data_IF_848093172018
#
_entry.id   IF_848093172018
#
_cell.length_a   1.000
_cell.length_b   1.000
_cell.length_c   1.000
_cell.angle_alpha   90.00
_cell.angle_beta   90.00
_cell.angle_gamma   90.00
#
_symmetry.space_group_name_H-M   'P 1'
#
loop_
_entity.id
_entity.type
_entity.pdbx_description
1 polymer ?
#
# COMPACT_ATOMS: atom_id res chain seq x y z
N UNK A 1 16.85 11.52 3.65
CA UNK A 1 16.69 10.73 2.82
C UNK A 1 17.64 10.90 1.28
N UNK A 2 17.49 12.74 1.05
CA UNK A 2 18.48 13.22 -0.15
C UNK A 2 19.72 12.92 -0.62
N UNK A 3 20.51 13.20 1.45
CA UNK A 3 22.15 12.91 1.02
C UNK A 3 22.61 11.51 0.71
N UNK A 4 21.31 10.69 1.35
CA UNK A 4 21.69 8.85 0.70
C UNK A 4 21.14 8.64 -0.55
N UNK A 5 20.44 9.48 -0.95
CA UNK A 5 20.73 9.08 -2.62
C UNK A 5 21.67 9.48 -3.43
N UNK A 6 22.25 10.90 -3.25
CA UNK A 6 23.06 11.25 -3.74
C UNK A 6 24.72 10.39 -3.58
N UNK A 7 24.80 10.45 -1.81
CA UNK A 7 25.96 9.34 -1.96
C UNK A 7 25.98 7.77 -2.47
N UNK A 8 25.00 7.01 -2.77
CA UNK A 8 24.88 5.86 -3.42
C UNK A 8 24.62 5.65 -5.03
N UNK A 9 24.62 7.08 -5.33
CA UNK A 9 24.81 7.63 -6.94
C UNK A 9 23.44 6.66 -7.32
N UNK A 10 22.42 7.24 -6.57
CA UNK A 10 20.71 7.20 -7.19
C UNK A 10 20.46 8.51 -7.55
N UNK A 11 21.33 8.79 -8.45
CA UNK A 11 20.94 10.54 -9.19
C UNK A 11 19.76 10.59 -9.70
N UNK A 12 18.82 9.59 -10.15
CA UNK A 12 17.35 9.85 -10.97
C UNK A 12 16.61 9.92 -9.76
N UNK A 13 16.50 9.14 -8.79
CA UNK A 13 16.04 9.39 -7.67
C UNK A 13 16.14 10.43 -6.63
N UNK A 14 17.71 10.94 -6.24
CA UNK A 14 17.73 12.16 -5.53
C UNK A 14 17.00 13.10 -6.58
N UNK A 15 16.86 13.18 -7.90
CA UNK A 15 16.53 14.23 -8.57
C UNK A 15 14.91 14.38 -8.38
N UNK A 16 14.15 13.02 -8.26
CA UNK A 16 12.52 12.73 -8.04
C UNK A 16 12.58 13.33 -6.24
N UNK A 17 13.32 12.75 -5.93
CA UNK A 17 12.98 13.36 -4.33
C UNK A 17 12.90 14.92 -4.10
N UNK A 18 14.10 15.44 -5.37
CA UNK A 18 14.08 17.01 -4.98
C UNK A 18 12.88 17.64 -5.44
N UNK A 19 12.53 17.35 -6.83
CA UNK A 19 11.00 18.03 -7.16
C UNK A 19 9.63 17.69 -6.62
N UNK A 20 10.39 16.41 -5.93
CA UNK A 20 8.69 16.10 -5.09
C UNK A 20 8.61 17.31 -3.68
N UNK A 21 10.03 17.58 -3.23
CA UNK A 21 10.01 18.20 -2.22
C UNK A 21 9.36 19.85 -2.72
N UNK A 22 10.16 20.07 -3.80
CA UNK A 22 9.53 21.31 -4.31
C UNK A 22 8.08 21.83 -4.70
N UNK A 23 7.26 20.87 -5.46
CA UNK A 23 6.09 20.20 -5.65
C UNK A 23 4.93 20.29 -4.04
N UNK A 24 5.68 19.72 -3.00
CA UNK A 24 5.14 19.34 -2.07
C UNK A 24 5.34 21.09 -1.03
N UNK A 25 6.20 22.08 -1.52
CA UNK A 25 6.33 23.44 -0.87
C UNK A 25 5.24 23.95 -1.25
N UNK A 26 4.89 24.07 -2.94
CA UNK A 26 4.27 24.93 -3.44
C UNK A 26 2.57 24.39 -3.66
N UNK A 27 2.31 23.14 -2.84
CA UNK A 27 0.94 22.36 -2.49
C UNK A 27 -0.11 23.44 -1.65
N UNK A 28 0.74 24.19 -0.64
CA UNK A 28 -0.31 25.10 -0.13
C UNK A 28 -1.08 26.17 -0.60
N UNK A 29 -0.39 26.74 -1.82
CA UNK A 29 -1.07 27.52 -2.47
C UNK A 29 -2.49 26.66 -3.94
N UNK A 30 -1.67 25.70 -3.95
CA UNK A 30 -2.68 25.04 -5.20
C UNK A 30 -3.49 23.75 -3.97
N UNK A 31 -4.09 23.57 -3.21
CA UNK A 31 -5.00 22.57 -2.43
C UNK A 31 -6.21 23.66 -1.58
N UNK A 32 -6.89 23.66 -1.32
CA UNK A 32 -7.80 24.24 -0.28
C UNK A 32 -7.04 24.00 0.72
N UNK A 33 -6.90 25.32 1.99
CA UNK A 33 -6.33 25.21 3.39
C UNK A 33 -6.91 24.09 4.18
N UNK A 34 -8.14 23.86 4.02
CA UNK A 34 -8.94 22.92 4.75
C UNK A 34 -8.61 20.85 4.62
N UNK A 35 -8.26 21.16 3.55
CA UNK A 35 -7.81 19.50 2.65
C UNK A 35 -6.29 19.58 3.12
N UNK A 36 -5.53 20.77 2.73
CA UNK A 36 -4.08 20.91 3.23
C UNK A 36 -3.59 20.66 4.81
N UNK A 37 -4.86 20.92 5.61
CA UNK A 37 -4.54 20.79 6.80
C UNK A 37 -4.84 19.91 7.55
N UNK A 38 -5.85 18.36 6.63
CA UNK A 38 -5.83 17.03 6.88
C UNK A 38 -4.79 16.40 6.42
N UNK A 39 -4.37 16.87 5.37
CA UNK A 39 -3.19 16.10 4.67
C UNK A 39 -2.30 16.03 5.37
N UNK A 40 -1.53 17.37 5.91
CA UNK A 40 -0.50 17.99 6.77
C UNK A 40 -0.85 17.23 8.24
N UNK A 41 -1.45 17.51 9.04
CA UNK A 41 -1.85 17.26 10.75
C UNK A 41 -2.52 16.12 10.84
N UNK A 42 -3.96 15.60 9.91
CA UNK A 42 -3.74 14.72 10.02
C UNK A 42 -3.77 13.18 9.50
N UNK A 43 -2.88 13.83 8.48
CA UNK A 43 -1.80 12.50 8.09
C UNK A 43 -3.16 11.55 7.06
N UNK A 44 -4.01 12.41 6.06
CA UNK A 44 -5.38 11.14 5.83
C UNK A 44 -4.44 10.40 4.17
N UNK A 45 -3.32 10.84 4.00
CA UNK A 45 -2.28 10.02 3.21
C UNK A 45 -1.99 8.52 3.49
N UNK A 46 -1.61 8.83 4.62
CA UNK A 46 -0.97 7.32 5.50
C UNK A 46 -2.77 6.28 6.12
N UNK A 47 -2.30 5.31 5.58
CA UNK A 47 -3.05 4.06 6.58
C UNK A 47 -2.29 3.73 7.32
N UNK A 48 -2.92 3.41 8.46
CA UNK A 48 -2.31 2.82 10.20
C UNK A 48 -3.04 1.61 10.27
N UNK A 49 -2.61 0.55 10.91
CA UNK A 49 -3.04 -0.28 11.34
C UNK A 49 -3.19 -0.34 12.93
N UNK A 50 -2.10 0.80 13.41
CA UNK A 50 -1.61 0.57 14.82
C UNK A 50 -1.02 2.01 15.07
N UNK A 51 -1.66 2.77 16.07
CA UNK A 51 -0.83 4.32 16.72
C UNK A 51 0.73 4.29 16.88
N UNK A 52 1.07 3.71 16.15
CA UNK A 52 2.45 3.76 16.55
C UNK A 52 3.75 4.81 15.88
N UNK A 53 4.47 5.29 16.15
CA UNK A 53 5.32 6.01 15.56
C UNK A 53 5.56 5.11 14.19
N UNK A 54 5.58 5.94 12.80
CA UNK A 54 6.01 5.76 11.96
C UNK A 54 5.81 4.06 11.21
N UNK A 55 4.40 3.88 11.73
CA UNK A 55 3.44 2.77 11.27
C UNK A 55 2.55 2.94 10.06
N UNK A 56 2.42 4.11 9.24
CA UNK A 56 1.59 4.28 8.23
C UNK A 56 2.30 4.23 6.98
N UNK A 57 1.85 3.39 6.07
CA UNK A 57 1.67 3.17 4.44
C UNK A 57 0.64 4.09 4.15
N UNK A 58 1.76 4.84 2.81
CA UNK A 58 1.19 5.31 1.71
C UNK A 58 -0.29 4.66 1.37
N UNK A 59 -1.41 5.85 1.19
CA UNK A 59 -2.45 5.32 0.80
C UNK A 59 -2.13 4.45 -0.63
N UNK A 60 -1.71 4.87 -1.51
CA UNK A 60 -1.40 4.26 -3.18
C UNK A 60 -0.85 3.08 -2.42
N UNK A 61 -0.04 2.71 -2.03
CA UNK A 61 0.89 1.95 -1.43
C UNK A 61 -0.17 0.20 -1.02
N UNK A 62 -0.85 0.86 -0.01
CA UNK A 62 -1.84 -0.09 0.47
C UNK A 62 -3.27 -0.59 -0.40
N UNK A 63 -3.58 0.82 -1.41
CA UNK A 63 -4.21 0.11 -2.57
C UNK A 63 -3.26 -0.86 -3.63
N UNK A 64 -2.60 -0.84 -3.78
CA UNK A 64 -1.49 -1.50 -4.37
C UNK A 64 -1.44 -2.93 -3.52
N UNK A 65 -0.78 -2.79 -2.79
CA UNK A 65 -1.05 -3.72 -2.46
C UNK A 65 -2.11 -5.06 -1.78
N UNK A 66 -3.01 -4.52 -1.23
CA UNK A 66 -3.93 -5.23 -0.79
C UNK A 66 -4.44 -5.92 -2.06
N UNK A 67 -4.70 -4.69 -3.72
CA UNK A 67 -5.49 -5.35 -4.56
C UNK A 67 -4.15 -6.81 -5.67
N UNK A 68 -3.24 -6.04 -5.43
CA UNK A 68 -2.12 -7.00 -6.14
C UNK A 68 -1.97 -8.47 -5.67
N UNK A 69 -2.37 -8.71 -3.76
CA UNK A 69 -2.11 -9.86 -3.12
C UNK A 69 -3.49 -10.59 -3.92
N UNK A 70 -4.55 -10.37 -4.29
CA UNK A 70 -5.98 -10.71 -4.67
C UNK A 70 -5.83 -11.07 -6.31
N UNK A 71 -5.03 -9.80 -7.06
CA UNK A 71 -4.82 -10.29 -8.74
C UNK A 71 -3.93 -11.59 -8.57
N UNK A 72 -2.50 -11.34 -7.61
CA UNK A 72 -1.57 -12.21 -8.25
C UNK A 72 -1.23 -13.53 -7.43
N UNK A 73 -3.00 -13.62 -6.41
CA UNK A 73 -2.76 -15.08 -5.60
C UNK A 73 -3.46 -16.33 -6.01
N UNK A 74 -3.35 -17.51 -5.83
CA UNK A 74 -3.96 -18.46 -6.37
C UNK A 74 -5.39 -18.12 -6.51
N UNK A 75 -6.06 -18.88 -7.86
CA UNK A 75 -6.85 -18.37 -8.40
C UNK A 75 -7.38 -16.51 -8.73
N UNK A 76 -6.61 -15.90 -9.11
CA UNK A 76 -6.75 -14.62 -9.05
C UNK A 76 -6.27 -14.36 -10.54
N UNK A 77 -6.52 -13.25 -11.03
CA UNK A 77 -6.43 -12.79 -12.30
C UNK A 77 -5.09 -13.27 -13.44
N UNK A 78 -4.17 -12.71 -12.46
CA UNK A 78 -2.86 -12.97 -13.18
C UNK A 78 -2.04 -14.34 -13.09
N UNK A 79 -2.94 -15.34 -11.97
CA UNK A 79 -2.42 -16.47 -12.21
C UNK A 79 -3.39 -17.57 -12.65
N UNK A 80 -2.92 -18.28 -14.38
CA UNK A 80 -3.72 -19.74 -14.58
C UNK A 80 -5.10 -19.39 -15.43
N UNK A 81 -4.96 -18.36 -15.82
CA UNK A 81 -6.38 -17.53 -16.60
C UNK A 81 -6.31 -16.39 -17.30
N UNK A 82 -6.78 -16.63 -18.57
CA UNK A 82 -6.78 -15.68 -19.99
C UNK A 82 -7.28 -14.57 -19.22
N UNK A 83 -6.66 -13.26 -19.56
CA UNK A 83 -7.32 -12.01 -18.82
C UNK A 83 -8.18 -12.04 -20.14
N UNK A 84 -9.29 -11.70 -20.21
CA UNK A 84 -10.68 -11.33 -20.74
C UNK A 84 -11.54 -10.70 -20.55
N UNK A 85 -12.25 -9.51 -21.13
CA UNK A 85 -12.52 -8.23 -20.57
C UNK A 85 -14.20 -9.12 -19.35
N UNK A 86 -14.54 -9.98 -19.69
CA UNK A 86 -15.68 -10.64 -18.85
C UNK A 86 -15.26 -11.43 -17.32
N UNK A 87 -13.52 -11.89 -17.14
CA UNK A 87 -12.82 -12.06 -16.72
C UNK A 87 -12.86 -10.76 -15.90
N UNK A 88 -12.08 -10.33 -16.12
CA UNK A 88 -11.97 -8.97 -15.83
C UNK A 88 -12.88 -8.26 -15.06
N UNK A 89 -14.45 -8.02 -15.63
CA UNK A 89 -15.66 -7.42 -14.83
C UNK A 89 -16.09 -7.90 -14.03
N UNK A 90 -16.05 -9.63 -13.69
CA UNK A 90 -16.61 -10.30 -12.58
C UNK A 90 -15.59 -10.20 -11.50
N UNK A 91 -14.28 -10.53 -11.97
CA UNK A 91 -13.06 -9.75 -11.08
C UNK A 91 -13.35 -8.50 -10.06
N UNK A 92 -13.41 -7.58 -10.53
CA UNK A 92 -13.17 -6.46 -10.28
C UNK A 92 -14.82 -6.28 -9.25
N UNK A 93 -15.79 -6.73 -10.19
CA UNK A 93 -16.82 -6.69 -9.37
C UNK A 93 -17.33 -7.44 -8.17
N UNK A 94 -16.65 -8.34 -8.40
CA UNK A 94 -16.91 -9.74 -7.22
C UNK A 94 -15.60 -9.61 -6.20
N UNK A 95 -14.55 -9.38 -6.35
CA UNK A 95 -13.77 -9.76 -5.39
C UNK A 95 -13.50 -8.14 -3.92
N UNK A 96 -14.15 -7.08 -4.76
CA UNK A 96 -14.26 -6.43 -3.62
C UNK A 96 -14.95 -6.69 -2.10
N UNK A 97 -16.31 -7.59 -2.93
CA UNK A 97 -17.10 -7.84 -1.74
C UNK A 97 -16.59 -9.38 -1.39
N UNK A 98 -15.85 -10.13 -2.05
CA UNK A 98 -15.02 -11.50 -1.29
C UNK A 98 -13.97 -11.28 -0.55
N UNK A 99 -13.11 -10.26 -0.44
CA UNK A 99 -12.06 -9.43 0.20
C UNK A 99 -12.10 -10.07 1.46
N UNK A 100 -13.02 -9.84 2.34
CA UNK A 100 -13.18 -9.50 3.28
C UNK A 100 -13.08 -11.26 4.24
N UNK A 101 -14.18 -11.98 3.33
CA UNK A 101 -14.46 -13.28 3.41
C UNK A 101 -13.26 -14.45 3.23
N UNK A 102 -12.22 -14.14 1.95
CA UNK A 102 -11.21 -14.64 2.01
C UNK A 102 -10.33 -14.31 2.61
N UNK A 103 -10.20 -13.00 3.45
CA UNK A 103 -8.96 -12.82 4.48
C UNK A 103 -9.59 -14.15 5.91
N UNK A 104 -10.83 -14.08 6.09
CA UNK A 104 -11.45 -14.97 7.03
C UNK A 104 -11.21 -16.33 7.16
N UNK A 105 -11.51 -16.26 5.73
CA UNK A 105 -11.04 -17.46 5.48
C UNK A 105 -9.77 -18.31 5.53
N UNK A 106 -8.65 -17.30 5.22
CA UNK A 106 -7.33 -17.12 5.57
C UNK A 106 -6.92 -17.79 6.65
N UNK A 107 -7.52 -16.62 7.46
CA UNK A 107 -7.29 -17.07 8.78
C UNK A 107 -7.87 -17.64 9.71
N UNK A 108 -8.86 -18.55 9.40
CA UNK A 108 -9.70 -20.05 9.95
C UNK A 108 -8.84 -21.07 9.94
N UNK A 109 -8.23 -21.00 7.80
CA UNK A 109 -7.67 -22.16 7.27
C UNK A 109 -6.11 -21.68 7.98
N UNK A 110 -5.78 -21.17 8.39
CA UNK A 110 -4.26 -20.60 9.22
C UNK A 110 -3.38 -20.53 8.07
N UNK A 111 -3.89 -20.25 6.78
CA UNK A 111 -3.21 -20.08 5.41
C UNK A 111 -2.92 -18.40 5.00
N UNK A 112 -1.93 -18.27 4.92
CA UNK A 112 -1.26 -17.10 4.33
C UNK A 112 -0.63 -16.61 3.46
N UNK A 113 -1.69 -16.50 2.40
CA UNK A 113 -1.94 -16.40 0.54
C UNK A 113 -0.78 -15.34 0.49
N UNK A 114 0.56 -15.29 0.38
CA UNK A 114 1.74 -14.22 0.12
C UNK A 114 2.35 -14.70 -1.06
N UNK A 115 2.69 -13.56 -1.82
CA UNK A 115 3.30 -13.72 -3.29
C UNK A 115 4.57 -12.86 -2.21
N UNK A 116 5.86 -13.42 -2.20
CA UNK A 116 7.29 -13.30 -1.63
C UNK A 116 7.82 -12.31 -1.96
N UNK A 117 7.48 -11.25 -3.07
CA UNK A 117 8.48 -10.67 -3.62
C UNK A 117 8.60 -8.80 -3.33
N UNK A 118 7.28 -8.25 -3.43
CA UNK A 118 6.78 -7.47 -3.04
C UNK A 118 6.00 -6.74 -2.29
N UNK A 119 5.64 -7.55 -1.11
CA UNK A 119 3.98 -7.37 -0.87
C UNK A 119 4.33 -7.89 1.18
N UNK A 120 5.36 -7.31 1.85
CA UNK A 120 5.96 -7.48 3.08
C UNK A 120 4.89 -6.98 4.34
N UNK A 121 4.03 -6.33 4.06
CA UNK A 121 3.58 -5.73 5.35
C UNK A 121 2.39 -6.39 5.53
N UNK A 122 1.66 -7.64 5.11
CA UNK A 122 0.86 -9.02 5.68
C UNK A 122 1.76 -10.11 6.41
N UNK A 123 3.05 -10.08 6.80
CA UNK A 123 3.56 -10.88 6.94
C UNK A 123 3.06 -11.06 8.83
N UNK A 124 2.85 -11.89 8.87
CA UNK A 124 2.25 -12.46 10.99
C UNK A 124 3.55 -11.10 11.50
N UNK A 125 4.44 -11.89 11.52
CA UNK A 125 5.82 -10.45 12.46
C UNK A 125 5.49 -9.36 11.92
N UNK A 126 5.07 -8.30 11.45
CA UNK A 126 4.58 -7.27 11.17
C UNK A 126 3.46 -6.78 12.23
N UNK A 127 2.43 -7.62 11.88
CA UNK A 127 1.05 -7.57 13.00
C UNK A 127 1.58 -7.86 14.25
N UNK A 128 2.06 -8.71 14.20
CA UNK A 128 2.88 -8.97 15.90
C UNK A 128 3.52 -7.69 16.04
N UNK A 129 4.49 -7.40 15.38
CA UNK A 129 5.43 -6.29 16.36
C UNK A 129 4.62 -5.08 16.22
N UNK A 130 3.84 -5.30 15.79
CA UNK A 130 2.53 -4.14 15.64
C UNK A 130 2.00 -3.82 17.43
N UNK A 131 1.60 -4.69 18.31
CA UNK A 131 2.00 -4.87 19.21
C UNK A 131 2.90 -5.02 20.78
N UNK A 132 3.79 -5.49 20.51
CA UNK A 132 5.08 -6.07 21.06
C UNK A 132 5.54 -4.82 21.52
N UNK A 133 6.03 -3.50 21.66
CA UNK A 133 6.61 -2.85 22.08
C UNK A 133 6.13 -1.59 22.59
N UNK A 134 5.50 -1.48 23.71
CA UNK A 134 5.28 -0.32 24.85
C UNK A 134 6.37 -0.18 25.33
#
# INVERSE_FOLDING_TARGET
>A
MLPFFHAAGHFFYAKCAHLYMQDTLNLIDRIDPIEYEKFTKDRYFTMRRTDKFWSGIWSGQTIEQTLMKTMKGSGGLTRGRRITESVLTRWTLGMIHFHNICEEFEKYCNITSMTSEQHVDMRPSRIAGGNANV
#
